data_IF_027340021969
#
_entry.id   IF_027340021969
#
_cell.length_a   1.000
_cell.length_b   1.000
_cell.length_c   1.000
_cell.angle_alpha   90.00
_cell.angle_beta   90.00
_cell.angle_gamma   90.00
#
_symmetry.space_group_name_H-M   'P 1'
#
loop_
_entity.id
_entity.type
_entity.pdbx_description
1 polymer ?
#
# COMPACT_ATOMS: atom_id res chain seq x y z
N UNK A 1 0.69 -1.94 23.53
CA UNK A 1 1.51 -1.51 22.05
C UNK A 1 0.46 -1.25 21.19
N UNK A 2 0.48 0.03 20.05
CA UNK A 2 -0.90 0.08 19.33
C UNK A 2 -1.87 -0.91 18.68
N UNK A 3 -0.87 -1.96 17.75
CA UNK A 3 -1.22 -3.54 17.28
C UNK A 3 -1.97 -3.67 18.29
N UNK A 4 -1.64 -4.09 19.06
CA UNK A 4 -2.34 -5.20 20.43
C UNK A 4 -3.61 -4.53 20.62
N UNK A 5 -4.02 -2.98 21.00
CA UNK A 5 -4.87 -2.47 21.10
C UNK A 5 -6.07 -2.42 20.31
N UNK A 6 -5.53 -2.19 18.73
CA UNK A 6 -6.03 -1.76 17.99
C UNK A 6 -6.91 -2.94 17.32
N UNK A 7 -5.75 -4.27 17.30
CA UNK A 7 -6.31 -5.86 16.61
C UNK A 7 -7.21 -5.95 17.65
N UNK A 8 -7.78 -5.85 19.16
CA UNK A 8 -8.69 -6.11 20.03
C UNK A 8 -10.16 -5.10 19.43
N UNK A 9 -9.81 -3.88 19.02
CA UNK A 9 -11.07 -2.90 18.56
C UNK A 9 -11.53 -3.91 17.23
N UNK A 10 -10.40 -3.84 16.63
CA UNK A 10 -11.10 -4.24 14.58
C UNK A 10 -11.84 -6.02 14.94
N UNK A 11 -11.26 -6.50 15.99
CA UNK A 11 -11.56 -7.73 15.48
C UNK A 11 -12.85 -8.15 16.71
N UNK A 12 -13.28 -7.10 17.61
CA UNK A 12 -14.42 -7.11 18.36
C UNK A 12 -15.86 -7.78 17.48
N UNK A 13 -16.35 -9.00 18.39
CA UNK A 13 -17.27 -9.86 17.41
C UNK A 13 -16.76 -10.38 16.32
N UNK A 14 -15.58 -10.60 15.68
CA UNK A 14 -15.27 -11.45 14.56
C UNK A 14 -14.10 -12.63 14.88
N UNK A 15 -15.01 -14.05 14.97
CA UNK A 15 -14.81 -15.33 14.66
C UNK A 15 -13.85 -15.29 13.72
N UNK A 16 -12.36 -15.55 14.03
CA UNK A 16 -11.12 -15.18 13.28
C UNK A 16 -10.66 -16.92 12.59
N UNK A 17 -11.33 -17.83 13.56
CA UNK A 17 -10.64 -18.97 13.02
C UNK A 17 -12.15 -19.65 13.46
N UNK A 18 -12.90 -20.86 12.76
CA UNK A 18 -13.66 -21.64 12.68
C UNK A 18 -13.61 -22.92 13.03
N UNK A 19 -12.09 -23.36 13.08
CA UNK A 19 -12.04 -24.76 13.27
C UNK A 19 -10.27 -24.70 13.98
N UNK A 20 -9.66 -25.72 14.64
CA UNK A 20 -8.36 -25.72 15.33
C UNK A 20 -8.32 -25.54 16.37
N UNK A 21 -6.64 -25.26 16.57
CA UNK A 21 -6.55 -24.80 18.17
C UNK A 21 -6.19 -23.55 18.10
N UNK A 22 -6.13 -22.78 19.04
CA UNK A 22 -5.56 -21.56 19.26
C UNK A 22 -4.00 -21.51 19.17
N UNK A 23 -3.57 -20.71 18.31
CA UNK A 23 -2.09 -20.38 18.18
C UNK A 23 -1.24 -20.33 19.41
N UNK A 24 -0.02 -20.56 19.37
CA UNK A 24 0.90 -20.73 20.29
C UNK A 24 1.15 -18.95 20.64
N UNK A 25 1.51 -18.71 19.24
CA UNK A 25 1.90 -16.90 18.99
C UNK A 25 0.50 -16.16 18.46
N UNK A 26 0.30 -15.20 19.27
CA UNK A 26 -1.01 -14.67 19.12
C UNK A 26 -0.96 -14.07 17.96
N UNK A 27 -2.32 -13.38 17.57
CA UNK A 27 -2.13 -13.06 15.90
C UNK A 27 -1.97 -11.21 15.96
N UNK A 28 -1.62 -10.72 16.77
CA UNK A 28 -1.05 -9.62 17.08
C UNK A 28 -0.42 -9.79 16.63
N UNK A 29 1.05 -10.49 17.74
CA UNK A 29 2.25 -10.79 17.87
C UNK A 29 2.75 -11.40 16.61
N UNK A 30 1.80 -11.71 15.43
CA UNK A 30 2.01 -12.33 14.15
C UNK A 30 2.42 -10.64 13.23
N UNK A 31 1.05 -10.44 13.26
CA UNK A 31 1.06 -8.40 12.65
C UNK A 31 2.25 -7.86 13.31
N UNK A 32 2.29 -7.81 14.31
CA UNK A 32 3.58 -7.30 15.05
C UNK A 32 5.17 -7.64 14.52
N UNK A 33 5.14 -8.83 14.33
CA UNK A 33 6.72 -8.80 13.62
C UNK A 33 6.54 -8.56 11.97
N UNK A 34 5.76 -9.14 11.44
CA UNK A 34 5.40 -8.82 10.16
C UNK A 34 5.75 -7.07 10.12
N UNK A 35 4.99 -6.22 10.65
CA UNK A 35 5.13 -4.86 10.47
C UNK A 35 6.44 -4.64 10.88
N UNK A 36 7.47 -5.16 12.10
CA UNK A 36 8.88 -4.65 12.17
C UNK A 36 9.69 -5.22 11.37
N UNK A 37 9.23 -6.54 10.92
CA UNK A 37 10.32 -6.82 9.97
C UNK A 37 10.50 -6.03 8.35
N UNK A 38 9.07 -5.85 8.03
CA UNK A 38 8.94 -4.87 6.54
C UNK A 38 10.05 -4.00 6.81
N UNK A 39 9.67 -2.86 8.23
CA UNK A 39 10.69 -1.79 8.99
C UNK A 39 11.76 -1.71 8.67
N UNK A 40 12.51 -3.17 9.31
CA UNK A 40 13.33 -3.71 9.07
C UNK A 40 14.57 -4.17 7.63
N UNK A 41 13.51 -4.05 6.95
CA UNK A 41 14.17 -4.61 5.25
C UNK A 41 14.45 -6.02 5.29
N UNK A 42 13.23 -6.58 5.86
CA UNK A 42 12.94 -8.57 5.81
C UNK A 42 12.23 -8.71 4.77
N UNK A 43 12.71 -9.29 3.58
CA UNK A 43 11.43 -9.51 2.29
C UNK A 43 10.89 -10.47 2.62
N UNK A 44 9.55 -10.79 2.56
CA UNK A 44 8.62 -11.65 2.90
C UNK A 44 8.80 -12.37 4.32
N UNK A 45 7.59 -13.59 4.40
CA UNK A 45 7.20 -13.90 5.89
C UNK A 45 8.70 -15.23 6.35
N UNK A 46 9.29 -15.84 5.44
CA UNK A 46 10.66 -16.41 5.74
C UNK A 46 11.52 -15.95 6.66
N UNK A 47 12.06 -14.50 5.62
CA UNK A 47 12.79 -13.64 6.76
C UNK A 47 12.44 -13.17 7.91
N UNK A 48 11.44 -12.55 7.67
CA UNK A 48 10.91 -12.19 8.78
C UNK A 48 10.93 -13.24 10.03
N UNK A 49 10.33 -14.15 10.11
CA UNK A 49 10.11 -15.69 10.64
C UNK A 49 11.77 -15.75 11.29
N UNK A 50 12.97 -16.11 10.20
CA UNK A 50 14.00 -16.32 10.69
C UNK A 50 14.99 -15.33 10.99
N UNK A 51 14.62 -13.91 11.43
CA UNK A 51 15.17 -12.93 11.94
C UNK A 51 14.85 -12.95 12.99
N UNK A 52 12.97 -13.19 13.35
CA UNK A 52 12.33 -13.24 15.12
C UNK A 52 13.36 -14.57 15.69
N UNK A 53 12.97 -15.53 15.06
CA UNK A 53 13.54 -17.00 15.45
C UNK A 53 14.81 -16.54 16.33
N UNK A 54 16.06 -16.01 15.53
CA UNK A 54 17.32 -16.15 15.53
C UNK A 54 17.39 -15.20 16.60
N UNK A 55 17.08 -13.76 16.80
CA UNK A 55 17.65 -13.01 17.98
C UNK A 55 16.56 -12.02 18.59
N UNK A 56 15.37 -12.73 18.66
CA UNK A 56 13.86 -12.60 19.36
C UNK A 56 13.40 -13.60 20.21
N UNK A 57 13.74 -14.94 20.03
CA UNK A 57 13.53 -16.08 20.20
C UNK A 57 12.48 -16.30 21.68
N UNK A 58 13.12 -15.76 22.49
CA UNK A 58 12.64 -15.34 24.19
C UNK A 58 11.97 -13.96 24.36
N UNK A 59 11.54 -13.52 23.77
CA UNK A 59 10.66 -12.48 23.55
C UNK A 59 9.41 -13.05 22.77
N UNK A 60 9.29 -13.94 22.17
CA UNK A 60 8.52 -14.54 21.43
C UNK A 60 8.33 -16.36 21.47
N UNK A 61 8.39 -16.66 22.46
CA UNK A 61 8.55 -18.19 23.35
C UNK A 61 7.58 -18.74 22.39
N UNK A 62 6.19 -18.92 21.83
CA UNK A 62 5.11 -19.19 21.25
C UNK A 62 5.58 -19.79 19.87
N UNK A 63 6.79 -18.77 19.10
CA UNK A 63 7.05 -18.92 18.06
C UNK A 63 7.11 -20.51 17.32
N UNK A 64 6.55 -20.86 16.40
CA UNK A 64 7.11 -22.23 16.06
C UNK A 64 7.12 -22.42 14.92
N UNK A 65 6.98 -23.42 13.95
CA UNK A 65 7.88 -24.06 12.92
C UNK A 65 7.94 -22.01 12.07
N UNK A 66 8.25 -22.33 11.04
CA UNK A 66 8.47 -21.38 9.38
C UNK A 66 6.68 -21.66 8.75
N UNK A 67 6.29 -22.83 8.38
CA UNK A 67 4.98 -22.91 7.98
C UNK A 67 3.92 -22.53 8.76
N UNK A 68 3.81 -22.71 10.16
CA UNK A 68 2.74 -21.93 11.40
C UNK A 68 2.96 -20.57 10.75
N UNK A 69 3.91 -20.09 11.07
CA UNK A 69 4.14 -18.29 11.24
C UNK A 69 3.43 -18.15 9.73
N UNK A 70 3.85 -18.79 8.59
CA UNK A 70 3.56 -17.85 7.54
C UNK A 70 2.31 -18.11 6.91
N UNK A 71 1.87 -19.43 7.30
CA UNK A 71 -0.09 -19.73 7.31
C UNK A 71 -0.59 -18.83 8.02
N UNK A 72 -0.32 -18.48 9.10
CA UNK A 72 -0.89 -17.57 9.93
C UNK A 72 -0.59 -16.34 9.42
N UNK A 73 0.15 -15.67 9.40
CA UNK A 73 0.78 -14.14 8.44
C UNK A 73 -0.41 -14.07 7.44
N UNK A 74 -0.43 -15.24 6.58
CA UNK A 74 -1.27 -14.94 5.02
C UNK A 74 -2.85 -14.53 5.45
N UNK A 75 -3.34 -15.75 6.93
CA UNK A 75 -4.90 -16.08 7.25
C UNK A 75 -4.88 -14.35 7.73
N UNK A 76 -3.87 -13.38 8.05
CA UNK A 76 -4.57 -12.46 8.81
C UNK A 76 -4.88 -11.20 7.95
N UNK A 77 -4.62 -11.46 6.35
CA UNK A 77 -4.75 -9.79 5.60
C UNK A 77 -5.93 -9.31 5.90
N UNK A 78 -6.87 -10.31 5.55
CA UNK A 78 -8.22 -9.23 6.56
C UNK A 78 -8.50 -8.24 7.57
N UNK A 79 -7.45 -8.88 8.71
CA UNK A 79 -6.99 -8.34 9.80
C UNK A 79 -6.49 -6.91 9.30
N UNK A 80 -5.41 -7.51 8.53
CA UNK A 80 -4.20 -6.15 8.48
C UNK A 80 -4.78 -5.15 8.02
N UNK A 81 -5.95 -5.23 6.71
CA UNK A 81 -6.39 -4.73 6.31
C UNK A 81 -7.30 -3.85 7.42
N UNK A 82 -8.28 -3.96 8.28
CA UNK A 82 -9.07 -2.85 9.19
C UNK A 82 -7.83 -2.53 9.98
N UNK A 83 -6.88 -3.16 10.32
CA UNK A 83 -5.85 -2.69 11.23
C UNK A 83 -5.27 -1.24 10.10
N UNK A 84 -5.18 -1.43 8.97
CA UNK A 84 -4.41 -0.11 8.30
C UNK A 84 -5.50 1.03 8.09
N UNK A 85 -7.04 0.69 8.19
CA UNK A 85 -8.17 1.60 7.75
C UNK A 85 -8.38 2.08 9.23
N UNK A 86 -8.33 1.58 10.40
CA UNK A 86 -8.45 1.93 11.50
C UNK A 86 -7.18 3.24 12.07
N UNK A 87 -5.58 2.66 11.15
CA UNK A 87 -4.83 3.58 11.67
C UNK A 87 -5.00 5.14 10.51
N UNK A 88 -5.43 5.05 9.31
CA UNK A 88 -6.20 6.27 8.30
C UNK A 88 -7.18 6.71 9.20
N UNK A 89 -7.83 6.20 9.77
CA UNK A 89 -8.92 6.83 11.07
C UNK A 89 -8.18 7.70 11.81
N UNK A 90 -7.32 7.01 12.38
CA UNK A 90 -6.80 7.36 13.82
C UNK A 90 -5.34 8.55 13.32
N UNK A 91 -5.12 8.57 12.32
CA UNK A 91 -4.30 10.06 11.29
C UNK A 91 -4.85 11.08 11.33
N UNK A 92 -6.49 11.19 11.16
CA UNK A 92 -7.06 11.58 10.19
C UNK A 92 -6.78 11.92 8.66
N UNK A 93 -6.29 10.83 7.86
CA UNK A 93 -5.78 10.93 6.61
C UNK A 93 -6.81 10.94 5.75
N UNK A 94 -8.31 10.69 5.46
CA UNK A 94 -9.24 10.36 4.90
C UNK A 94 -9.50 12.22 4.93
N UNK A 95 -9.90 12.76 6.07
CA UNK A 95 -10.16 14.23 6.05
C UNK A 95 -9.18 15.09 5.92
N UNK A 96 -7.97 14.91 5.18
CA UNK A 96 -6.81 15.51 5.12
C UNK A 96 -7.78 16.55 3.77
N UNK A 97 -6.83 17.75 3.84
CA UNK A 97 -7.25 19.37 3.17
C UNK A 97 -6.63 18.54 1.74
N UNK A 98 -6.33 17.65 1.47
CA UNK A 98 -6.06 16.88 0.00
C UNK A 98 -5.28 16.23 0.09
N UNK A 99 -5.37 15.39 -1.24
CA UNK A 99 -5.00 13.98 -1.50
C UNK A 99 -4.05 13.71 -2.76
N UNK A 100 -3.55 12.80 -2.88
CA UNK A 100 -2.44 12.28 -4.44
C UNK A 100 -2.62 11.15 -4.83
N UNK A 101 -3.20 10.92 -6.14
CA UNK A 101 -3.00 9.17 -6.37
C UNK A 101 -2.62 9.30 -7.66
N UNK A 102 -1.64 8.26 -7.60
CA UNK A 102 -0.82 7.64 -9.06
C UNK A 102 -1.06 5.99 -8.63
N UNK A 103 -0.38 5.51 -9.80
CA UNK A 103 -0.36 4.28 -10.09
C UNK A 103 1.09 3.84 -10.56
N UNK A 104 1.33 2.88 -9.96
CA UNK A 104 2.54 2.20 -10.10
C UNK A 104 2.56 0.55 -10.38
N UNK A 105 3.93 -0.13 -10.84
CA UNK A 105 3.55 -1.73 -12.00
C UNK A 105 4.08 -2.53 -10.47
N UNK A 106 3.33 -3.79 -10.73
CA UNK A 106 4.01 -4.71 -9.69
C UNK A 106 4.10 -5.68 -10.91
N UNK A 107 5.16 -5.71 -11.00
CA UNK A 107 5.72 -6.94 -12.35
C UNK A 107 5.52 -8.31 -11.51
N UNK A 108 5.35 -9.16 -12.47
CA UNK A 108 5.20 -10.59 -11.65
C UNK A 108 6.46 -11.18 -13.20
N UNK A 109 6.54 -10.57 -13.90
CA UNK A 109 7.81 -11.31 -14.50
C UNK A 109 7.74 -10.16 -16.19
N UNK A 110 9.23 -10.28 -16.52
CA UNK A 110 9.63 -9.54 -18.19
C UNK A 110 8.38 -10.31 -19.11
N UNK A 111 8.04 -9.20 -20.17
CA UNK A 111 7.53 -9.83 -21.09
C UNK A 111 7.82 -11.10 -21.88
N UNK A 112 9.54 -11.44 -22.20
CA UNK A 112 9.41 -12.45 -22.69
C UNK A 112 9.44 -13.37 -21.99
N UNK A 113 8.88 -13.61 -20.70
CA UNK A 113 8.16 -14.91 -20.05
C UNK A 113 6.68 -14.86 -19.69
N UNK A 114 6.57 -13.69 -20.03
CA UNK A 114 4.50 -13.46 -20.17
C UNK A 114 4.23 -14.80 -20.38
N UNK A 115 3.97 -15.46 -21.88
CA UNK A 115 3.45 -16.46 -22.67
C UNK A 115 3.77 -17.61 -21.83
N UNK A 116 4.65 -17.73 -21.18
CA UNK A 116 4.55 -19.22 -20.23
C UNK A 116 4.42 -18.74 -18.76
N UNK A 117 4.27 -17.80 -18.44
CA UNK A 117 3.96 -17.29 -17.18
C UNK A 117 2.60 -18.20 -16.78
N UNK A 118 2.26 -19.19 -15.93
CA UNK A 118 1.29 -19.59 -14.70
C UNK A 118 0.67 -18.87 -13.91
N UNK A 119 1.71 -17.73 -13.09
CA UNK A 119 1.71 -16.81 -12.14
C UNK A 119 0.95 -15.85 -12.20
N UNK A 120 -0.49 -16.02 -11.46
CA UNK A 120 -1.55 -15.15 -11.40
C UNK A 120 -2.01 -14.53 -12.71
N UNK A 121 -2.75 -16.13 -13.56
CA UNK A 121 -2.57 -15.63 -14.68
C UNK A 121 -4.24 -15.13 -15.21
N UNK A 122 -5.10 -15.42 -13.91
CA UNK A 122 -6.35 -14.85 -14.22
C UNK A 122 -6.53 -13.58 -13.92
N UNK A 123 -5.55 -12.85 -13.43
CA UNK A 123 -5.34 -11.61 -12.84
C UNK A 123 -4.47 -10.58 -13.28
N UNK A 124 -3.44 -11.08 -13.79
CA UNK A 124 -2.54 -10.24 -14.17
C UNK A 124 -2.09 -9.79 -15.64
N UNK A 125 -1.71 -8.88 -16.24
CA UNK A 125 -2.30 -8.11 -17.47
C UNK A 125 -0.48 -8.05 -18.28
N UNK A 126 -0.74 -7.53 -19.36
CA UNK A 126 0.28 -6.83 -20.24
C UNK A 126 0.41 -5.21 -19.94
N UNK A 127 1.58 -4.72 -18.87
CA UNK A 127 1.43 -2.80 -18.83
C UNK A 127 2.72 -2.37 -19.70
N UNK A 128 2.88 -1.19 -19.64
CA UNK A 128 3.64 -0.31 -19.82
C UNK A 128 4.05 0.59 -19.04
N UNK A 129 5.10 0.72 -18.24
CA UNK A 129 6.12 1.28 -17.37
C UNK A 129 6.35 2.76 -18.11
N UNK A 130 5.61 3.50 -17.96
CA UNK A 130 6.59 4.71 -18.46
C UNK A 130 7.60 5.06 -17.98
N UNK A 131 7.79 5.26 -16.64
CA UNK A 131 9.20 5.45 -16.07
C UNK A 131 10.61 5.08 -16.49
N UNK A 132 10.09 3.60 -16.56
CA UNK A 132 10.81 2.65 -17.08
C UNK A 132 11.32 2.28 -18.30
N UNK A 133 10.38 2.59 -19.03
CA UNK A 133 10.49 2.57 -20.40
C UNK A 133 10.35 1.27 -20.95
N UNK A 134 9.37 0.25 -20.23
CA UNK A 134 9.42 -1.11 -20.66
C UNK A 134 8.23 -1.54 -20.24
N UNK A 135 7.75 -2.72 -20.80
CA UNK A 135 6.54 -3.70 -20.76
C UNK A 135 7.06 -5.09 -19.71
N UNK A 136 5.63 -4.97 -19.11
CA UNK A 136 5.87 -5.87 -17.92
C UNK A 136 4.68 -6.71 -18.25
N UNK A 137 4.36 -7.57 -17.40
CA UNK A 137 3.51 -8.69 -17.40
C UNK A 137 3.64 -8.70 -15.88
N UNK A 138 2.15 -8.39 -15.52
CA UNK A 138 1.94 -8.41 -14.20
C UNK A 138 0.24 -7.61 -13.56
N UNK A 139 0.66 -6.80 -12.29
CA UNK A 139 -0.46 -6.06 -11.79
C UNK A 139 -0.26 -4.38 -11.52
N UNK A 140 -0.82 -3.46 -11.73
CA UNK A 140 -0.96 -2.17 -11.30
C UNK A 140 -1.51 -1.50 -10.06
N UNK A 141 -0.80 -1.15 -9.13
CA UNK A 141 -1.29 -0.67 -7.93
C UNK A 141 -1.74 0.75 -7.99
N UNK A 142 -3.07 1.01 -7.51
CA UNK A 142 -3.46 2.69 -7.48
C UNK A 142 -3.14 2.94 -6.37
N UNK A 143 -2.82 4.01 -5.83
CA UNK A 143 -2.28 4.17 -4.37
C UNK A 143 -2.46 5.98 -4.25
N UNK A 144 -3.59 5.93 -3.40
CA UNK A 144 -3.84 6.96 -2.61
C UNK A 144 -3.54 7.63 -1.50
N UNK A 145 -2.98 8.76 -1.33
CA UNK A 145 -2.00 9.21 -0.43
C UNK A 145 -2.60 10.39 0.20
N UNK A 146 -2.55 10.84 1.47
CA UNK A 146 -2.75 12.72 2.00
C UNK A 146 -1.57 13.07 1.57
N UNK A 147 -1.29 14.65 1.72
CA UNK A 147 -0.50 15.69 1.71
C UNK A 147 0.61 15.10 2.41
N UNK A 148 0.77 14.41 3.61
CA UNK A 148 1.45 13.83 4.25
C UNK A 148 2.81 12.78 4.52
N UNK A 149 1.64 12.28 3.22
CA UNK A 149 2.52 10.47 2.75
C UNK A 149 1.80 9.55 3.43
N UNK A 150 0.87 9.76 4.10
CA UNK A 150 0.01 8.38 4.87
C UNK A 150 -0.74 7.97 4.04
N UNK A 151 -0.67 6.58 3.28
CA UNK A 151 -1.33 6.17 2.05
C UNK A 151 -2.96 5.91 2.98
N UNK A 152 -3.68 6.23 2.45
CA UNK A 152 -5.03 5.77 2.84
C UNK A 152 -5.93 4.90 1.69
N UNK A 153 -5.35 4.73 0.98
CA UNK A 153 -6.27 3.14 0.21
C UNK A 153 -5.23 2.73 -0.98
N UNK A 154 -5.65 1.40 -1.17
CA UNK A 154 -4.70 0.91 -2.30
C UNK A 154 -5.63 -0.06 -3.08
N UNK A 155 -5.85 0.17 -4.37
CA UNK A 155 -6.30 -1.31 -5.38
C UNK A 155 -5.45 -1.75 -6.46
N UNK A 156 -5.09 -3.00 -6.84
CA UNK A 156 -5.08 -3.82 -7.61
C UNK A 156 -5.23 -4.41 -8.57
N UNK A 157 -5.10 -4.01 -9.85
CA UNK A 157 -5.85 -4.66 -10.93
C UNK A 157 -4.63 -5.42 -11.85
N UNK A 158 -5.11 -5.67 -12.98
CA UNK A 158 -4.45 -6.18 -13.98
C UNK A 158 -3.85 -4.58 -14.56
N UNK A 159 -2.32 -5.05 -15.00
CA UNK A 159 -1.82 -4.01 -15.75
C UNK A 159 -2.47 -3.49 -16.81
N UNK A 160 -3.09 -3.74 -17.43
CA UNK A 160 -3.95 -3.16 -18.78
C UNK A 160 -5.25 -2.51 -18.35
N UNK A 161 -5.35 -2.46 -16.73
CA UNK A 161 -7.06 -1.50 -16.37
C UNK A 161 -6.43 -0.47 -16.54
N UNK A 162 -7.40 0.17 -17.28
CA UNK A 162 -7.44 1.97 -16.93
C UNK A 162 -7.18 2.36 -15.61
N UNK A 163 -6.22 3.16 -15.36
CA UNK A 163 -6.24 4.12 -13.92
C UNK A 163 -7.44 4.81 -13.78
N UNK A 164 -8.43 5.23 -14.37
CA UNK A 164 -9.39 6.16 -14.25
C UNK A 164 -10.73 4.84 -13.61
N UNK A 165 -10.44 3.99 -13.99
CA UNK A 165 -11.61 3.03 -13.41
C UNK A 165 -11.26 2.32 -12.64
N UNK A 166 -10.01 2.29 -12.00
CA UNK A 166 -9.70 1.72 -10.93
C UNK A 166 -9.16 2.57 -10.06
N UNK A 167 -9.25 3.75 -10.21
CA UNK A 167 -9.03 5.37 -9.05
C UNK A 167 -10.65 4.86 -8.64
N UNK A 168 -11.77 4.60 -9.06
CA UNK A 168 -13.01 4.80 -8.35
C UNK A 168 -12.82 4.05 -6.88
N UNK A 169 -12.75 3.15 -6.68
CA UNK A 169 -11.98 2.32 -5.55
C UNK A 169 -11.22 2.81 -4.45
N UNK A 170 -10.43 3.58 -4.94
CA UNK A 170 -9.63 4.27 -3.64
C UNK A 170 -10.16 5.49 -3.71
N UNK A 171 -10.99 6.03 -4.13
CA UNK A 171 -11.88 7.61 -3.97
C UNK A 171 -13.14 7.55 -3.31
N UNK A 172 -13.66 6.46 -3.54
CA UNK A 172 -15.00 6.31 -2.83
C UNK A 172 -14.99 6.74 -1.42
N UNK A 173 -14.17 6.85 -0.66
CA UNK A 173 -13.59 6.98 0.93
C UNK A 173 -13.31 8.65 1.29
N UNK A 174 -13.17 9.35 0.31
CA UNK A 174 -12.75 10.88 0.62
C UNK A 174 -13.54 12.09 -0.16
N UNK A 175 -13.61 13.13 -0.02
CA UNK A 175 -13.54 14.78 -0.47
C UNK A 175 -12.59 15.26 -0.24
N UNK A 176 -12.97 16.38 -1.23
CA UNK A 176 -12.42 17.71 -1.20
C UNK A 176 -11.09 17.45 -2.57
N UNK A 177 -9.87 18.03 -2.55
CA UNK A 177 -9.13 18.20 -3.26
C UNK A 177 -8.70 17.04 -3.87
N UNK A 178 -8.18 16.55 -4.65
CA UNK A 178 -7.56 14.47 -5.41
C UNK A 178 -6.41 15.71 -6.29
N UNK A 179 -4.87 15.57 -6.50
CA UNK A 179 -3.91 15.47 -6.95
C UNK A 179 -3.91 14.47 -8.03
N UNK A 180 -4.27 14.00 -9.63
CA UNK A 180 -3.67 12.88 -10.38
C UNK A 180 -2.71 13.67 -11.56
N UNK A 181 -2.04 12.28 -12.07
CA UNK A 181 -1.45 13.01 -13.25
C UNK A 181 -2.41 12.75 -14.40
N UNK A 182 -1.52 12.83 -15.79
CA UNK A 182 -2.35 13.54 -16.90
C UNK A 182 -3.18 12.29 -17.23
N UNK A 183 -2.90 10.77 -16.95
CA UNK A 183 -3.66 9.70 -17.01
C UNK A 183 -5.15 9.80 -16.95
N UNK A 184 -5.58 10.43 -15.92
CA UNK A 184 -6.38 10.66 -15.13
C UNK A 184 -7.95 11.73 -15.61
N UNK A 185 -7.00 12.51 -16.63
CA UNK A 185 -7.72 13.41 -17.82
C UNK A 185 -8.98 12.60 -18.80
N UNK A 186 -10.18 12.48 -18.33
CA UNK A 186 -11.36 12.25 -18.66
C UNK A 186 -12.39 12.66 -18.27
N UNK A 187 -13.12 13.64 -19.12
CA UNK A 187 -14.23 14.75 -19.10
C UNK A 187 -15.76 13.82 -17.97
N UNK A 188 -15.84 12.72 -18.07
CA UNK A 188 -17.35 12.34 -17.84
C UNK A 188 -16.16 11.48 -16.29
N UNK A 189 -14.93 10.98 -16.31
CA UNK A 189 -14.41 10.80 -15.02
C UNK A 189 -14.33 12.01 -14.12
N UNK A 190 -14.17 13.36 -14.41
CA UNK A 190 -13.94 14.70 -13.67
C UNK A 190 -15.11 14.76 -13.21
N UNK A 191 -16.34 14.66 -14.23
CA UNK A 191 -17.83 14.41 -13.50
C UNK A 191 -18.08 14.06 -12.97
N UNK A 192 -17.97 12.33 -12.64
CA UNK A 192 -17.88 11.49 -11.32
C UNK A 192 -17.28 12.06 -10.59
N UNK A 193 -16.15 12.96 -10.30
CA UNK A 193 -15.39 12.97 -9.22
C UNK A 193 -16.33 13.80 -8.31
N UNK A 194 -16.52 15.24 -9.60
CA UNK A 194 -16.99 16.21 -8.95
C UNK A 194 -18.51 15.84 -8.08
N UNK A 195 -19.40 14.94 -8.67
CA UNK A 195 -20.39 14.50 -8.12
C UNK A 195 -20.19 13.84 -7.06
N UNK A 196 -18.72 13.18 -6.49
CA UNK A 196 -18.28 12.95 -5.09
C UNK A 196 -17.81 14.04 -4.31
N UNK A 197 -17.78 15.42 -4.34
CA UNK A 197 -17.38 16.00 -4.03
C UNK A 197 -15.95 16.56 -3.60
N UNK A 198 -15.31 15.77 -4.86
CA UNK A 198 -13.94 15.79 -5.24
C UNK A 198 -13.45 16.54 -6.74
N UNK A 199 -12.72 17.27 -5.96
CA UNK A 199 -11.97 18.47 -6.83
C UNK A 199 -10.64 18.10 -7.48
N UNK A 200 -11.07 17.29 -8.26
CA UNK A 200 -9.65 16.60 -9.12
C UNK A 200 -8.80 17.77 -10.16
N UNK A 201 -7.77 17.87 -9.76
CA UNK A 201 -6.87 18.68 -10.34
C UNK A 201 -5.40 17.87 -11.18
N UNK A 202 -5.36 18.47 -12.38
CA UNK A 202 -4.13 17.61 -13.03
C UNK A 202 -3.61 18.53 -14.33
N UNK A 203 -2.56 18.21 -14.36
CA UNK A 203 -1.41 18.37 -14.68
C UNK A 203 -2.49 18.75 -16.53
N UNK A 204 -2.24 20.08 -17.27
CA UNK A 204 -3.08 20.04 -19.07
C UNK A 204 -2.29 19.33 -19.58
N UNK A 205 -2.56 18.36 -20.94
CA UNK A 205 -2.07 18.10 -21.64
C UNK A 205 -1.74 19.49 -22.77
N UNK A 206 -0.39 18.59 -23.61
CA UNK A 206 0.10 20.44 -24.46
C UNK A 206 -0.94 21.32 -25.46
N UNK A 207 -1.42 20.31 -25.33
CA UNK A 207 -2.94 20.56 -26.39
C UNK A 207 -3.97 21.34 -25.93
N UNK A 208 -3.44 21.39 -24.52
CA UNK A 208 -5.07 21.85 -23.87
C UNK A 208 -4.80 23.08 -23.07
N UNK A 209 -5.45 24.21 -23.14
CA UNK A 209 -5.61 25.66 -22.38
C UNK A 209 -4.89 25.67 -20.83
N UNK A 210 -3.99 26.41 -20.64
CA UNK A 210 -3.82 26.12 -18.96
C UNK A 210 -4.79 27.28 -18.91
N UNK A 211 -5.45 27.54 -17.71
CA UNK A 211 -5.81 28.49 -17.15
C UNK A 211 -5.64 29.24 -15.91
N UNK A 212 -4.78 27.95 -14.91
CA UNK A 212 -4.39 28.51 -13.49
C UNK A 212 -3.42 29.13 -13.35
N UNK A 213 -3.25 30.11 -12.34
CA UNK A 213 -1.85 30.94 -11.74
C UNK A 213 -0.81 29.69 -12.03
N UNK A 214 -0.06 30.87 -12.36
CA UNK A 214 1.48 29.84 -12.54
C UNK A 214 2.12 29.57 -11.18
N UNK A 215 1.42 30.32 -9.70
CA UNK A 215 2.39 29.76 -8.36
C UNK A 215 1.44 28.17 -8.37
N UNK A 216 0.49 28.62 -8.58
CA UNK A 216 -0.55 27.54 -8.74
C UNK A 216 0.08 25.90 -9.10
N UNK A 217 0.11 26.12 -9.90
CA UNK A 217 1.12 24.93 -10.74
C UNK A 217 2.48 24.41 -10.64
N UNK A 218 3.21 25.49 -10.06
CA UNK A 218 4.05 25.04 -9.22
C UNK A 218 3.83 24.68 -7.97
N UNK A 219 3.17 24.97 -6.93
CA UNK A 219 2.69 24.10 -5.96
C UNK A 219 2.42 22.87 -6.22
N UNK A 220 1.44 22.33 -7.03
CA UNK A 220 0.93 20.89 -6.98
C UNK A 220 1.54 20.57 -7.63
N UNK A 221 3.01 20.97 -8.80
CA UNK A 221 3.95 19.81 -8.79
C UNK A 221 4.81 19.44 -7.96
N UNK A 222 5.27 20.69 -6.92
CA UNK A 222 5.96 20.48 -5.88
C UNK A 222 5.06 19.09 -4.29
N UNK A 223 4.26 18.99 -4.72
CA UNK A 223 3.08 18.30 -3.82
C UNK A 223 3.05 17.04 -4.53
N UNK A 224 2.88 16.80 -5.76
CA UNK A 224 2.77 15.60 -6.37
C UNK A 224 4.17 14.72 -6.25
N UNK A 225 5.03 15.01 -6.12
CA UNK A 225 6.38 14.59 -5.72
C UNK A 225 6.50 13.55 -4.30
N UNK A 226 5.57 14.14 -3.54
CA UNK A 226 5.38 13.04 -2.47
C UNK A 226 4.95 11.87 -2.74
N UNK A 227 3.68 11.42 -3.51
CA UNK A 227 3.62 10.50 -3.64
C UNK A 227 4.56 9.72 -4.29
N UNK A 228 5.66 10.18 -5.43
CA UNK A 228 6.46 9.75 -6.01
C UNK A 228 7.31 9.19 -4.87
N UNK A 229 7.72 9.94 -3.74
CA UNK A 229 8.57 9.29 -2.31
C UNK A 229 8.17 8.09 -2.41
N UNK A 230 6.65 8.32 -1.59
CA UNK A 230 6.10 7.32 -1.16
C UNK A 230 5.53 5.71 -1.84
N UNK A 231 6.03 6.23 -3.67
CA UNK A 231 5.74 5.12 -4.45
C UNK A 231 7.28 4.13 -4.44
N UNK A 232 8.47 5.28 -4.24
CA UNK A 232 9.58 4.61 -4.29
C UNK A 232 10.34 3.73 -3.04
N UNK A 233 9.40 4.16 -2.04
CA UNK A 233 9.67 3.57 -0.42
C UNK A 233 8.96 2.20 -0.05
N UNK A 234 7.79 1.97 -1.28
CA UNK A 234 7.38 0.78 -1.08
C UNK A 234 8.12 -0.13 -2.67
N UNK A 235 8.44 0.42 -3.62
CA UNK A 235 9.27 -0.49 -4.66
C UNK A 235 10.20 -0.75 -3.65
N UNK A 236 11.47 -0.20 -3.38
CA UNK A 236 12.38 0.06 -3.17
C UNK A 236 12.86 -0.56 -1.89
N UNK A 237 12.22 0.21 -0.51
CA UNK A 237 12.51 -0.90 0.35
C UNK A 237 11.41 -1.60 1.25
N UNK A 238 10.07 -1.60 0.83
CA UNK A 238 9.61 -2.66 1.17
C UNK A 238 9.27 -3.69 -0.14
N UNK A 239 10.03 -3.79 -1.25
CA UNK A 239 9.96 -4.32 -2.24
C UNK A 239 8.76 -4.65 -3.15
N UNK A 240 7.89 -3.93 -3.17
CA UNK A 240 6.48 -4.13 -3.18
C UNK A 240 6.86 -4.35 -4.99
N UNK A 241 7.53 -3.68 -6.04
CA UNK A 241 7.72 -3.79 -7.47
C UNK A 241 7.83 -4.71 -7.65
N UNK A 242 7.90 -6.01 -7.12
CA UNK A 242 7.77 -7.34 -8.12
C UNK A 242 7.29 -8.27 -6.74
N UNK A 243 6.21 -8.98 -7.13
CA UNK A 243 6.00 -10.42 -6.61
C UNK A 243 6.35 -11.38 -6.90
N UNK A 244 6.61 -12.57 -5.67
CA UNK A 244 7.09 -13.84 -5.73
C UNK A 244 5.57 -14.64 -5.25
N UNK A 245 4.49 -14.34 -5.24
CA UNK A 245 3.40 -15.03 -4.58
C UNK A 245 2.36 -15.60 -6.16
N UNK A 246 2.37 -16.20 -5.68
CA UNK A 246 1.70 -17.08 -6.66
C UNK A 246 0.09 -17.55 -7.03
N UNK A 247 -0.85 -16.53 -5.79
CA UNK A 247 -1.88 -16.64 -5.99
C UNK A 247 -2.54 -15.33 -5.31
N UNK A 248 -3.55 -15.07 -5.61
CA UNK A 248 -4.29 -13.14 -5.02
C UNK A 248 -4.16 -13.26 -3.28
N UNK A 249 -4.62 -14.82 -2.95
CA UNK A 249 -4.07 -14.70 -1.16
C UNK A 249 -3.29 -13.93 -0.47
N UNK A 250 -2.17 -14.69 -0.74
CA UNK A 250 -0.60 -14.66 -0.45
C UNK A 250 -0.27 -13.25 -1.43
N UNK A 251 -0.76 -12.19 -2.56
CA UNK A 251 -0.32 -11.26 -2.66
C UNK A 251 -1.09 -10.28 -2.14
N UNK A 252 -2.24 -10.27 -1.53
CA UNK A 252 -3.34 -9.62 -0.89
C UNK A 252 -2.68 -9.22 0.38
N UNK A 253 -2.28 -10.94 0.90
CA UNK A 253 -1.13 -10.65 2.14
C UNK A 253 -0.01 -9.74 2.44
N UNK A 254 0.89 -9.91 0.84
CA UNK A 254 2.35 -9.40 0.75
C UNK A 254 1.69 -7.50 0.66
N UNK A 255 0.65 -7.10 -0.23
CA UNK A 255 0.09 -6.09 -0.22
C UNK A 255 -0.24 -4.96 0.79
N UNK A 256 -0.58 -5.68 1.92
CA UNK A 256 -2.29 -5.37 3.01
C UNK A 256 -0.81 -5.04 4.18
N UNK A 257 0.67 -5.98 4.06
CA UNK A 257 1.53 -6.22 5.66
C UNK A 257 2.42 -4.64 4.65
N UNK A 258 2.78 -4.58 4.06
CA UNK A 258 3.64 -3.37 3.36
C UNK A 258 2.99 -2.42 3.39
N UNK A 259 2.04 -1.89 3.19
CA UNK A 259 1.14 -0.71 3.31
C UNK A 259 0.56 -0.48 5.03
N UNK A 260 0.32 -1.13 5.38
CA UNK A 260 0.17 -1.28 6.86
C UNK A 260 1.89 -0.51 7.24
N UNK A 261 2.97 -1.58 7.16
CA UNK A 261 3.89 -0.92 7.89
C UNK A 261 4.45 0.67 7.28
N UNK A 262 4.51 0.51 6.05
CA UNK A 262 5.00 1.94 5.83
C UNK A 262 4.01 3.11 6.10
N UNK A 263 2.71 2.86 6.72
CA UNK A 263 1.85 3.77 6.70
C UNK A 263 2.06 3.96 8.95
N UNK A 264 2.25 2.81 9.26
CA UNK A 264 2.36 2.91 10.50
C UNK A 264 4.41 3.71 11.22
N UNK A 265 5.46 3.31 9.87
CA UNK A 265 6.11 4.24 9.93
C UNK A 265 6.09 5.68 9.65
N UNK A 266 5.11 6.06 8.89
CA UNK A 266 4.21 7.46 8.82
C UNK A 266 3.84 7.92 10.27
N UNK A 267 3.02 7.12 10.73
CA UNK A 267 2.58 7.16 11.41
C UNK A 267 3.36 7.82 12.55
N UNK A 268 4.64 7.07 12.92
CA UNK A 268 5.24 6.93 14.46
C UNK A 268 6.58 8.32 14.13
N UNK A 269 6.62 8.65 12.79
CA UNK A 269 7.18 9.89 12.67
C UNK A 269 6.69 11.09 12.99
N UNK A 270 5.50 10.83 12.43
CA UNK A 270 4.27 12.11 12.79
C UNK A 270 4.25 12.64 14.38
N UNK A 271 4.07 10.77 15.32
CA UNK A 271 4.01 11.33 16.62
C UNK A 271 5.36 11.77 17.40
N UNK A 272 6.46 11.55 16.86
CA UNK A 272 7.57 12.01 17.10
C UNK A 272 8.14 13.09 16.74
N UNK A 273 6.78 14.20 16.08
CA UNK A 273 7.18 15.33 15.48
C UNK A 273 8.45 15.51 14.66
N UNK A 274 8.83 14.53 13.75
CA UNK A 274 9.50 14.06 12.60
C UNK A 274 9.79 14.29 11.58
N UNK A 275 10.37 14.10 10.41
CA UNK A 275 9.99 14.50 9.05
C UNK A 275 9.20 12.82 8.55
N UNK A 276 7.51 12.69 8.25
CA UNK A 276 6.44 12.07 8.31
C UNK A 276 7.18 10.69 7.33
N UNK A 277 7.42 11.27 6.02
CA UNK A 277 8.80 9.95 5.26
C UNK A 277 10.28 9.47 5.67
N UNK A 278 10.38 10.08 6.55
CA UNK A 278 12.16 9.36 7.20
C UNK A 278 11.79 8.50 7.77
N UNK A 279 11.58 7.14 7.00
CA UNK A 279 11.63 5.87 7.53
C UNK A 279 13.36 5.65 7.94
N UNK A 280 13.90 6.14 7.34
CA UNK A 280 15.53 5.69 7.53
C UNK A 280 15.97 5.79 9.62
N UNK A 281 14.92 7.05 9.74
CA UNK A 281 15.49 7.80 11.19
C UNK A 281 14.90 6.76 12.24
N UNK A 282 13.77 6.21 11.66
CA UNK A 282 13.28 5.48 12.54
C UNK A 282 14.15 4.12 12.95
N UNK A 283 15.47 3.66 12.09
CA UNK A 283 16.10 2.52 12.62
C UNK A 283 17.44 2.97 13.11
N UNK A 284 17.83 4.38 13.24
CA UNK A 284 18.72 5.26 14.01
C UNK A 284 18.59 5.17 15.11
N UNK A 285 17.70 5.37 15.91
CA UNK A 285 17.32 5.97 17.24
C UNK A 285 17.00 5.15 18.54
#
# INVERSE_FOLDING_TARGET
>A
CWVETAFKDVTAGIKLRTRGFAPRLSDSEVITMEMVGEVLGHDGDEAIWAYFRRHWATWFPGLGDRSTFVRQAANLWRVKQLLHERLVVDVGARTADGHIIDGFPIAVCKLARAVRSQVLKAEAGYGYCAAKREYYYGLKAHLLIDLRGVAVGVTVTAANVDERDAAYDVLSAIEGLVLGDKGYIRPRFKADCEALGIDLQTPVRRNMKESRPRWWLMLLQRVRKRIETVISQLEQRFNLAKTRTRDVWHLTNQVTRKLLAHTMGVWLNLRLGREPLDLDGLLVA
#
